data_IF_562271002396
#
_entry.id   IF_562271002396
#
_cell.length_a   1.000
_cell.length_b   1.000
_cell.length_c   1.000
_cell.angle_alpha   90.00
_cell.angle_beta   90.00
_cell.angle_gamma   90.00
#
_symmetry.space_group_name_H-M   'P 1'
#
loop_
_entity.id
_entity.type
_entity.pdbx_description
1 polymer ?
#
# COMPACT_ATOMS: atom_id res chain seq x y z
N UNK A 1 -0.55 2.93 33.14
CA UNK A 1 0.29 4.53 32.55
C UNK A 1 0.61 4.52 31.07
N UNK A 2 -0.33 4.26 30.40
CA UNK A 2 0.35 4.67 29.06
C UNK A 2 0.85 5.78 28.60
N UNK A 3 2.53 6.30 28.79
CA UNK A 3 2.91 7.47 28.47
C UNK A 3 2.58 7.51 27.16
N UNK A 4 1.60 8.74 26.73
CA UNK A 4 1.80 9.22 25.03
C UNK A 4 2.83 10.09 25.30
N UNK A 5 3.29 9.47 23.80
CA UNK A 5 4.74 9.92 23.35
C UNK A 5 3.97 10.71 22.08
N UNK A 6 3.78 11.61 22.60
CA UNK A 6 3.49 12.83 21.71
C UNK A 6 4.69 13.35 21.12
N UNK A 7 4.62 12.72 19.51
CA UNK A 7 5.87 13.06 19.21
C UNK A 7 6.00 14.50 18.40
N UNK A 8 6.81 15.22 19.14
CA UNK A 8 6.60 17.29 18.36
C UNK A 8 7.44 16.35 17.32
N UNK A 9 6.99 16.09 15.90
CA UNK A 9 7.71 16.95 14.81
C UNK A 9 7.76 17.88 14.68
N UNK A 10 9.18 18.74 14.90
CA UNK A 10 9.77 19.73 14.69
C UNK A 10 9.22 20.22 13.41
N UNK A 11 8.54 21.23 13.09
CA UNK A 11 8.00 21.38 11.46
C UNK A 11 9.13 22.07 10.43
N UNK A 12 10.17 21.56 10.35
CA UNK A 12 11.36 22.11 9.68
C UNK A 12 12.53 21.06 9.91
N UNK A 13 12.50 19.78 9.50
CA UNK A 13 13.69 18.80 8.41
C UNK A 13 14.35 18.89 7.03
N UNK A 14 15.43 19.79 7.86
CA UNK A 14 15.61 20.11 6.31
C UNK A 14 16.46 18.73 5.95
N UNK A 15 16.66 18.93 4.65
CA UNK A 15 16.61 17.85 3.44
C UNK A 15 18.23 17.34 3.85
N UNK A 16 19.22 18.64 4.12
CA UNK A 16 20.64 18.00 4.59
C UNK A 16 20.48 17.28 5.55
N UNK A 17 19.90 17.65 6.78
CA UNK A 17 19.89 16.68 7.79
C UNK A 17 19.60 15.26 7.56
N UNK A 18 18.51 15.14 7.18
CA UNK A 18 18.02 13.85 6.91
C UNK A 18 19.21 12.93 5.57
N UNK A 19 19.56 13.73 4.86
CA UNK A 19 20.75 13.09 3.82
C UNK A 19 21.76 12.95 4.66
N UNK A 20 21.86 13.47 5.91
CA UNK A 20 23.51 13.20 6.69
C UNK A 20 23.40 11.91 7.34
N UNK A 21 22.21 11.90 8.30
CA UNK A 21 21.78 11.13 8.98
C UNK A 21 21.58 9.54 8.32
N UNK A 22 21.01 9.75 7.03
CA UNK A 22 20.95 8.54 6.45
C UNK A 22 22.34 8.11 6.03
N UNK A 23 23.07 9.10 5.68
CA UNK A 23 24.62 8.73 5.15
C UNK A 23 25.30 8.13 6.52
N UNK A 24 25.19 8.82 7.56
CA UNK A 24 25.90 8.42 8.85
C UNK A 24 25.55 7.02 9.18
N UNK A 25 24.48 6.74 9.02
CA UNK A 25 24.23 5.56 9.30
C UNK A 25 23.61 4.12 8.04
N UNK A 26 24.31 4.29 6.99
CA UNK A 26 23.70 3.76 5.89
C UNK A 26 23.46 2.59 5.66
N UNK A 27 24.48 1.73 6.65
CA UNK A 27 24.28 0.35 7.10
C UNK A 27 23.36 -0.33 7.77
N UNK A 28 23.46 0.55 8.79
CA UNK A 28 22.19 -0.21 9.79
C UNK A 28 20.94 0.05 8.94
N UNK A 29 20.49 1.36 8.21
CA UNK A 29 19.34 2.02 7.57
C UNK A 29 19.14 0.62 6.74
N UNK A 30 20.02 0.26 5.51
CA UNK A 30 20.12 -0.56 4.63
C UNK A 30 19.74 -1.70 4.97
N UNK A 31 19.99 -2.35 6.27
CA UNK A 31 20.00 -3.71 7.06
C UNK A 31 18.80 -4.09 7.34
N UNK A 32 17.94 -2.84 7.69
CA UNK A 32 16.30 -2.64 8.73
C UNK A 32 15.51 -2.62 7.24
N UNK A 33 15.96 -1.74 6.19
CA UNK A 33 15.28 -1.50 4.96
C UNK A 33 14.90 -3.35 4.43
N UNK A 34 16.05 -4.17 4.11
CA UNK A 34 16.06 -5.41 3.23
C UNK A 34 15.28 -6.21 4.57
N UNK A 35 15.53 -6.48 5.99
CA UNK A 35 14.76 -6.94 7.12
C UNK A 35 13.23 -6.85 6.74
N UNK A 36 13.00 -5.42 6.99
CA UNK A 36 11.84 -5.04 6.35
C UNK A 36 10.95 -5.69 5.51
N UNK A 37 11.38 -5.76 4.37
CA UNK A 37 11.14 -6.34 2.98
C UNK A 37 11.05 -7.62 2.58
N UNK A 38 12.16 -8.33 3.32
CA UNK A 38 11.74 -9.43 3.59
C UNK A 38 10.35 -9.84 4.71
N UNK A 39 10.30 -9.49 5.61
CA UNK A 39 9.54 -9.70 6.56
C UNK A 39 7.90 -9.32 5.54
N UNK A 40 7.46 -8.25 5.17
CA UNK A 40 6.55 -7.79 4.29
C UNK A 40 6.22 -9.24 3.29
N UNK A 41 7.44 -9.45 2.63
CA UNK A 41 6.93 -10.48 1.24
C UNK A 41 6.84 -11.75 1.77
N UNK A 42 7.40 -11.98 2.46
CA UNK A 42 7.37 -13.27 2.96
C UNK A 42 6.04 -13.42 4.30
N UNK A 43 5.30 -12.76 4.53
CA UNK A 43 3.81 -12.30 5.23
C UNK A 43 3.06 -12.21 3.87
N UNK A 44 3.38 -11.67 3.02
CA UNK A 44 2.54 -11.36 1.56
C UNK A 44 2.62 -13.04 1.27
N UNK A 45 3.72 -13.78 0.64
CA UNK A 45 3.39 -15.19 0.08
C UNK A 45 2.56 -16.16 1.55
N UNK A 46 2.94 -15.58 2.77
CA UNK A 46 2.07 -16.90 3.91
C UNK A 46 0.73 -16.96 2.95
N UNK A 47 0.19 -15.46 3.40
CA UNK A 47 -0.61 -15.14 3.55
C UNK A 47 -1.96 -15.14 1.94
N UNK A 48 -1.04 -14.90 0.92
CA UNK A 48 -1.75 -14.96 -0.17
C UNK A 48 -1.31 -16.39 -1.06
N UNK A 49 -0.34 -17.01 -0.67
CA UNK A 49 0.20 -18.12 -1.24
C UNK A 49 0.83 -17.90 -2.91
N UNK A 50 0.56 -16.52 -3.14
CA UNK A 50 0.66 -16.18 -4.53
C UNK A 50 1.54 -14.82 -4.90
N UNK A 51 2.36 -14.25 -4.90
CA UNK A 51 2.80 -12.99 -5.16
C UNK A 51 2.39 -11.60 -5.93
N UNK A 52 1.97 -12.67 -7.08
CA UNK A 52 0.53 -12.42 -8.36
C UNK A 52 -0.17 -10.92 -7.45
N UNK A 53 -1.03 -11.89 -6.82
CA UNK A 53 -2.16 -11.54 -5.72
C UNK A 53 -2.15 -10.53 -4.98
N UNK A 54 -0.30 -10.25 -4.26
CA UNK A 54 -0.10 -9.34 -3.36
C UNK A 54 0.17 -8.37 -4.37
N UNK A 55 0.74 -8.10 -5.38
CA UNK A 55 0.85 -7.11 -6.01
C UNK A 55 0.56 -6.74 -6.81
N UNK A 56 -0.91 -7.08 -7.82
CA UNK A 56 -2.08 -6.13 -7.86
C UNK A 56 -2.99 -5.84 -6.52
N UNK A 57 -3.22 -6.39 -5.41
CA UNK A 57 -3.32 -5.79 -3.89
C UNK A 57 -3.15 -4.18 -4.20
N UNK A 58 -1.68 -4.64 -4.13
CA UNK A 58 -0.77 -3.23 -3.40
C UNK A 58 -0.84 -2.48 -5.15
N UNK A 59 -0.67 -2.90 -6.15
CA UNK A 59 -1.58 -1.61 -6.96
C UNK A 59 -2.84 -0.74 -7.25
N UNK A 60 -3.78 -2.17 -6.89
CA UNK A 60 -4.70 -1.34 -6.32
C UNK A 60 -4.66 0.01 -5.20
N UNK A 61 -4.22 -1.10 -4.26
CA UNK A 61 -3.83 0.20 -2.95
C UNK A 61 -3.12 1.60 -3.88
N UNK A 62 -2.31 1.70 -4.49
CA UNK A 62 -1.34 2.39 -4.42
C UNK A 62 -2.35 3.50 -5.45
N UNK A 63 -2.99 2.97 -6.37
CA UNK A 63 -4.08 3.84 -7.24
C UNK A 63 -5.36 4.65 -6.28
N UNK A 64 -5.68 3.49 -5.41
CA UNK A 64 -6.45 4.03 -4.27
C UNK A 64 -5.80 5.63 -3.64
N UNK A 65 -4.65 5.27 -3.12
CA UNK A 65 -3.61 6.85 -2.30
C UNK A 65 -3.71 7.86 -3.50
N UNK A 66 -3.48 7.43 -5.02
CA UNK A 66 -3.24 8.23 -5.28
C UNK A 66 -4.88 8.81 -5.60
N UNK A 67 -5.82 8.28 -5.95
CA UNK A 67 -7.21 9.34 -6.03
C UNK A 67 -7.52 9.88 -5.11
N UNK A 68 -6.95 9.51 -3.68
CA UNK A 68 -7.61 10.23 -2.83
C UNK A 68 -6.41 11.17 -2.25
N UNK A 69 -5.30 11.07 -2.91
CA UNK A 69 -4.28 12.51 -2.81
C UNK A 69 -5.07 13.91 -2.05
N UNK A 70 -5.87 14.15 -3.20
CA UNK A 70 -6.40 15.38 -3.28
C UNK A 70 -7.48 15.47 -1.57
N UNK A 71 -7.92 14.29 -1.32
CA UNK A 71 -8.73 14.04 0.06
C UNK A 71 -7.53 14.29 1.14
N UNK A 72 -6.33 13.73 1.32
CA UNK A 72 -5.84 13.75 2.21
C UNK A 72 -5.77 14.98 2.79
N UNK A 73 -5.81 16.00 2.37
CA UNK A 73 -5.17 17.31 2.63
C UNK A 73 -6.67 17.18 3.83
N UNK A 74 -7.31 16.97 3.34
CA UNK A 74 -9.12 16.98 3.96
C UNK A 74 -9.27 15.82 5.33
N UNK A 75 -8.24 15.40 5.14
CA UNK A 75 -8.58 14.10 6.16
C UNK A 75 -7.14 13.84 7.31
N UNK A 76 -7.52 14.25 8.87
CA UNK A 76 -6.02 13.70 9.43
C UNK A 76 -5.79 12.14 9.52
N UNK A 77 -4.95 11.70 10.02
CA UNK A 77 -4.68 10.38 10.23
C UNK A 77 -5.83 9.41 10.85
N UNK A 78 -6.18 9.71 11.85
CA UNK A 78 -7.20 9.39 12.77
C UNK A 78 -8.69 8.39 11.86
N UNK A 79 -9.08 10.37 11.19
CA UNK A 79 -10.34 9.75 10.27
C UNK A 79 -10.10 9.21 9.26
N UNK A 80 -8.48 9.06 8.29
CA UNK A 80 -8.55 8.43 7.82
C UNK A 80 -8.22 6.76 7.72
N UNK A 81 -8.03 6.89 9.17
CA UNK A 81 -7.44 4.72 9.48
C UNK A 81 -8.62 4.33 9.91
N UNK A 82 -10.00 5.20 10.01
CA UNK A 82 -10.91 4.41 10.73
C UNK A 82 -11.65 4.16 9.22
N UNK A 83 -11.34 4.71 8.06
CA UNK A 83 -12.42 3.97 7.01
C UNK A 83 -12.35 2.70 6.75
N UNK A 84 -13.48 2.18 6.77
CA UNK A 84 -13.60 0.87 7.04
C UNK A 84 -13.33 0.26 5.62
N UNK A 85 -13.79 1.05 4.39
CA UNK A 85 -13.84 1.00 2.64
C UNK A 85 -13.23 1.57 2.16
N UNK A 86 -12.18 1.24 0.68
CA UNK A 86 -11.70 1.93 0.37
C UNK A 86 -11.95 2.13 -1.22
N UNK A 87 -13.11 2.99 -2.24
CA UNK A 87 -13.41 3.02 -3.27
C UNK A 87 -12.00 3.24 -4.35
N UNK A 88 -11.87 2.80 -5.32
CA UNK A 88 -11.63 2.93 -6.67
C UNK A 88 -12.18 3.50 -7.57
N UNK A 89 -12.45 4.46 -8.14
CA UNK A 89 -13.64 4.67 -9.54
C UNK A 89 -12.95 4.38 -10.61
N UNK A 90 -11.47 4.23 -10.86
CA UNK A 90 -10.95 3.80 -12.31
C UNK A 90 -10.63 2.98 -11.86
N UNK A 91 -10.73 1.83 -12.29
CA UNK A 91 -9.69 0.35 -12.60
C UNK A 91 -9.79 -0.40 -13.89
N UNK A 92 -8.45 -0.65 -14.64
CA UNK A 92 -8.26 -0.62 -15.83
C UNK A 92 -7.19 -1.92 -15.62
N UNK A 93 -7.44 -3.34 -15.56
CA UNK A 93 -6.61 -4.61 -15.60
C UNK A 93 -5.87 -4.49 -16.55
N UNK A 94 -5.87 -4.37 -17.88
CA UNK A 94 -5.26 -4.22 -19.11
C UNK A 94 -3.65 -3.55 -18.28
N UNK A 95 -4.16 -2.12 -17.50
CA UNK A 95 -3.20 -1.28 -16.84
C UNK A 95 -2.18 -1.97 -16.30
N UNK A 96 -2.87 -3.01 -15.22
CA UNK A 96 -2.27 -3.31 -13.86
C UNK A 96 -1.44 -4.85 -14.87
N UNK A 97 -2.30 -5.44 -15.39
CA UNK A 97 -1.32 -6.75 -16.25
C UNK A 97 0.24 -5.85 -16.76
N UNK A 98 -0.06 -4.64 -17.59
CA UNK A 98 1.27 -4.10 -17.89
C UNK A 98 2.13 -3.50 -16.91
N UNK A 99 1.81 -2.80 -16.13
CA UNK A 99 2.49 -2.93 -14.88
C UNK A 99 3.51 -3.92 -14.33
N UNK A 100 2.60 -5.11 -13.82
CA UNK A 100 3.35 -6.37 -13.81
C UNK A 100 3.80 -7.47 -14.43
N UNK A 101 3.60 -6.72 -16.02
CA UNK A 101 4.16 -7.62 -16.80
C UNK A 101 3.71 -9.29 -16.61
N UNK A 102 2.23 -9.05 -16.53
CA UNK A 102 1.52 -10.83 -16.75
C UNK A 102 0.39 -10.33 -17.89
N UNK A 103 0.13 -11.65 -17.95
CA UNK A 103 -1.00 -11.33 -18.96
C UNK A 103 -2.60 -10.95 -18.37
N UNK A 104 -3.25 -10.56 -19.49
CA UNK A 104 -4.54 -9.81 -18.76
C UNK A 104 -6.07 -10.78 -18.03
N UNK A 105 -5.55 -11.95 -18.94
CA UNK A 105 -6.05 -13.03 -18.22
C UNK A 105 -5.63 -13.74 -16.45
N UNK A 106 -4.40 -13.70 -16.92
CA UNK A 106 -3.92 -14.25 -14.69
C UNK A 106 -4.29 -12.72 -14.26
N UNK A 107 -3.97 -11.38 -14.74
CA UNK A 107 -4.87 -10.73 -13.82
C UNK A 107 -5.99 -10.48 -13.66
N UNK A 108 -7.15 -10.98 -14.93
CA UNK A 108 -8.72 -11.35 -14.22
C UNK A 108 -8.79 -12.30 -13.40
N UNK A 109 -7.75 -13.68 -13.40
CA UNK A 109 -8.26 -14.88 -12.69
C UNK A 109 -7.70 -14.43 -10.92
N UNK A 110 -6.53 -13.76 -11.04
CA UNK A 110 -6.17 -13.27 -9.91
C UNK A 110 -7.01 -12.07 -9.05
N UNK A 111 -7.61 -11.11 -9.65
CA UNK A 111 -8.55 -10.10 -9.17
C UNK A 111 -9.70 -11.16 -8.55
N UNK A 112 -10.18 -11.98 -9.48
CA UNK A 112 -11.71 -12.91 -8.62
C UNK A 112 -11.01 -13.76 -7.67
N UNK A 113 -9.42 -14.38 -8.09
CA UNK A 113 -8.92 -14.58 -6.56
C UNK A 113 -9.59 -13.95 -5.36
N UNK A 114 -9.13 -12.87 -5.38
CA UNK A 114 -9.15 -11.58 -4.58
C UNK A 114 -10.58 -11.42 -4.00
N UNK A 115 -11.10 -11.68 -4.77
CA UNK A 115 -12.70 -11.00 -4.41
C UNK A 115 -13.78 -11.90 -3.85
N UNK A 116 -13.14 -13.65 -4.16
CA UNK A 116 -13.44 -14.64 -3.70
C UNK A 116 -13.20 -14.68 -1.81
N UNK A 117 -11.87 -14.59 -1.57
CA UNK A 117 -11.18 -13.92 -0.20
C UNK A 117 -11.96 -12.87 0.44
N UNK A 118 -12.94 -12.25 -0.06
CA UNK A 118 -13.54 -11.31 0.74
C UNK A 118 -12.61 -9.93 0.84
N UNK A 119 -11.05 -9.63 0.09
CA UNK A 119 -10.43 -8.98 0.23
C UNK A 119 -11.01 -7.38 -0.88
N UNK A 120 -11.15 -7.48 -1.94
CA UNK A 120 -11.40 -7.13 -2.81
C UNK A 120 -13.13 -7.28 -3.17
N UNK A 121 -14.13 -6.19 -3.40
CA UNK A 121 -15.22 -6.30 -4.22
C UNK A 121 -15.42 -5.72 -5.07
N UNK A 122 -15.66 -6.00 -6.10
CA UNK A 122 -15.77 -5.60 -7.68
C UNK A 122 -17.59 -5.33 -8.17
N UNK A 123 -17.71 -3.91 -8.35
CA UNK A 123 -18.67 -3.33 -8.48
C UNK A 123 -19.12 -3.08 -10.23
N UNK A 124 -20.02 -2.17 -10.89
CA UNK A 124 -19.60 -2.29 -12.48
C UNK A 124 -18.94 -1.19 -12.87
N UNK A 125 -18.94 -0.32 -11.85
CA UNK A 125 -18.26 1.31 -11.73
C UNK A 125 -16.66 1.59 -10.79
N UNK A 126 -16.29 0.43 -10.29
CA UNK A 126 -15.49 0.78 -8.51
C UNK A 126 -14.94 -0.82 -8.39
N UNK A 127 -14.01 -0.66 -7.60
CA UNK A 127 -13.23 -2.21 -6.91
C UNK A 127 -13.20 -1.53 -5.35
N UNK A 128 -13.96 -1.83 -4.76
CA UNK A 128 -13.30 -1.40 -3.25
C UNK A 128 -12.65 -2.22 -2.58
N UNK A 129 -11.99 -2.01 -1.83
CA UNK A 129 -10.78 -2.58 -0.65
C UNK A 129 -11.48 -2.72 0.44
N UNK A 130 -11.58 -3.74 0.67
CA UNK A 130 -11.97 -4.14 2.05
C UNK A 130 -10.86 -3.90 3.30
N UNK A 131 -10.85 -3.68 4.42
CA UNK A 131 -9.92 -3.57 5.39
C UNK A 131 -10.10 -4.55 6.26
#
# INVERSE_FOLDING_TARGET
>A
MSKEIRLKFSTEVEVSDVYNTLTKNYIEVITDYFELQRIWLNNAYITFKDLDKYFILMSLVSKTFDSYAEYFIKYDFDQFYNIDQYELKKFNIVNIAKQLSISKETARRKILELEKIGIIKKNKKAVVINR
#
